data_IF_101842791537
#
_entry.id   IF_101842791537
#
_cell.length_a   1.000
_cell.length_b   1.000
_cell.length_c   1.000
_cell.angle_alpha   90.00
_cell.angle_beta   90.00
_cell.angle_gamma   90.00
#
_symmetry.space_group_name_H-M   'P 1'
#
loop_
_entity.id
_entity.type
_entity.pdbx_description
1 polymer ?
#
# COMPACT_ATOMS: atom_id res chain seq x y z
N UNK A 1 2.12 27.74 -4.28
CA UNK A 1 1.71 27.24 -5.52
C UNK A 1 1.73 25.93 -5.52
N UNK A 2 0.74 25.68 -5.14
CA UNK A 2 0.15 24.04 -4.76
C UNK A 2 0.54 22.95 -6.00
N UNK A 3 1.30 21.96 -6.08
CA UNK A 3 1.15 20.81 -7.37
C UNK A 3 0.03 20.20 -6.86
N UNK A 4 -1.07 20.50 -7.89
CA UNK A 4 -2.03 19.36 -7.92
C UNK A 4 -1.39 18.22 -8.69
N UNK A 5 -1.09 16.97 -7.91
CA UNK A 5 -0.59 15.92 -8.28
C UNK A 5 -2.26 14.85 -9.60
N UNK A 6 -2.34 15.55 -10.65
CA UNK A 6 -2.45 14.95 -11.83
C UNK A 6 -2.64 13.82 -11.87
N UNK A 7 -2.54 12.97 -11.21
CA UNK A 7 -2.60 11.45 -11.37
C UNK A 7 -3.43 11.00 -12.35
N UNK A 8 -3.61 11.24 -13.62
CA UNK A 8 -4.60 11.08 -15.23
C UNK A 8 -4.75 9.62 -14.52
N UNK A 9 -6.12 9.38 -14.49
CA UNK A 9 -6.60 8.11 -14.99
C UNK A 9 -7.38 7.37 -15.94
N UNK A 10 -5.50 6.69 -17.05
CA UNK A 10 -6.31 5.40 -17.89
C UNK A 10 -5.24 4.61 -17.92
N UNK A 11 -4.29 5.00 -16.78
CA UNK A 11 -2.49 3.81 -17.28
C UNK A 11 -2.99 2.64 -16.03
N UNK A 12 -3.76 3.51 -14.41
CA UNK A 12 -3.98 2.30 -13.60
C UNK A 12 -3.79 1.30 -13.52
N UNK A 13 -4.92 0.38 -14.40
CA UNK A 13 -5.33 -0.51 -14.42
C UNK A 13 -4.06 -1.55 -14.94
N UNK A 14 -2.80 -1.12 -15.41
CA UNK A 14 -1.92 -1.72 -16.33
C UNK A 14 -0.85 -2.26 -14.91
N UNK A 15 -0.50 -1.34 -14.28
CA UNK A 15 0.54 -2.22 -12.89
C UNK A 15 -0.13 -3.37 -12.57
N UNK A 16 -1.48 -3.40 -11.36
CA UNK A 16 -1.80 -4.05 -10.99
C UNK A 16 -2.30 -5.28 -11.44
N UNK A 17 -3.25 -5.41 -12.66
CA UNK A 17 -3.29 -6.42 -14.11
C UNK A 17 -1.97 -6.88 -14.59
N UNK A 18 -0.82 -6.38 -14.59
CA UNK A 18 0.76 -7.27 -14.62
C UNK A 18 0.93 -7.59 -13.34
N UNK A 19 1.09 -7.30 -12.03
CA UNK A 19 1.18 -7.75 -11.12
C UNK A 19 0.61 -8.97 -10.98
N UNK A 20 -1.01 -8.59 -10.70
CA UNK A 20 -1.98 -10.00 -10.95
C UNK A 20 -1.50 -10.93 -11.94
N UNK A 21 -1.24 -10.56 -13.47
CA UNK A 21 -1.16 -11.70 -14.12
C UNK A 21 0.63 -12.52 -13.90
N UNK A 22 1.49 -11.41 -13.64
CA UNK A 22 3.19 -12.15 -13.49
C UNK A 22 3.12 -13.19 -12.53
N UNK A 23 2.47 -12.68 -11.36
CA UNK A 23 2.26 -13.57 -10.34
C UNK A 23 0.84 -14.54 -9.76
N UNK A 24 0.21 -14.62 -10.91
CA UNK A 24 -1.25 -15.57 -10.62
C UNK A 24 -1.54 -16.48 -11.96
N UNK A 25 -0.43 -16.41 -12.89
CA UNK A 25 -0.71 -17.23 -13.96
C UNK A 25 -1.95 -16.73 -14.96
N UNK A 26 -2.74 -16.26 -14.89
CA UNK A 26 -3.90 -16.11 -15.89
C UNK A 26 -5.24 -17.07 -14.93
N UNK A 27 -4.74 -17.16 -13.86
CA UNK A 27 -6.20 -18.17 -13.71
C UNK A 27 -6.98 -16.77 -12.67
N UNK A 28 -6.65 -15.52 -12.69
CA UNK A 28 -7.70 -14.20 -12.18
C UNK A 28 -6.77 -13.44 -12.94
N UNK A 29 -7.48 -12.19 -13.15
CA UNK A 29 -8.01 -11.14 -14.22
C UNK A 29 -8.18 -10.14 -13.45
N UNK A 30 -7.76 -8.80 -13.54
CA UNK A 30 -8.38 -7.56 -12.77
C UNK A 30 -8.89 -6.62 -14.00
N UNK A 31 -10.53 -6.22 -13.21
CA UNK A 31 -11.47 -5.80 -13.91
C UNK A 31 -12.13 -4.30 -13.35
N UNK A 32 -11.96 -3.69 -13.88
CA UNK A 32 -12.97 -2.18 -13.06
C UNK A 32 -14.73 -2.32 -13.42
N UNK A 33 -15.19 -2.16 -11.99
CA UNK A 33 -16.70 -2.52 -11.83
C UNK A 33 -17.05 -0.97 -10.93
N UNK A 34 -18.37 -0.53 -12.03
CA UNK A 34 -18.47 0.62 -11.47
C UNK A 34 -19.52 0.40 -9.91
N UNK A 35 -19.24 1.36 -9.01
CA UNK A 35 -19.34 1.06 -7.34
C UNK A 35 -18.45 0.06 -6.55
N UNK A 36 -17.96 -0.41 -7.12
CA UNK A 36 -16.87 -1.82 -6.52
C UNK A 36 -15.41 -1.21 -6.71
N UNK A 37 -14.80 -0.17 -8.05
CA UNK A 37 -13.79 -0.05 -8.12
C UNK A 37 -12.70 -1.32 -8.93
N UNK A 38 -11.42 -1.75 -8.58
CA UNK A 38 -11.08 -2.78 -9.36
C UNK A 38 -11.57 -4.02 -8.58
N UNK A 39 -11.67 -4.96 -9.31
CA UNK A 39 -12.05 -6.44 -8.66
C UNK A 39 -11.33 -7.59 -9.27
N UNK A 40 -11.09 -8.26 -8.59
CA UNK A 40 -10.19 -9.59 -9.32
C UNK A 40 -11.48 -10.20 -9.63
N UNK A 41 -11.50 -11.13 -11.09
CA UNK A 41 -12.66 -12.42 -12.06
C UNK A 41 -11.65 -13.39 -11.74
N UNK A 42 -12.38 -14.78 -11.54
CA UNK A 42 -11.65 -15.91 -11.80
C UNK A 42 -11.94 -16.08 -13.08
N UNK A 43 -10.96 -16.42 -14.26
CA UNK A 43 -10.67 -16.91 -15.50
C UNK A 43 -10.75 -18.16 -15.96
N UNK A 44 -10.71 -18.85 -15.04
CA UNK A 44 -10.80 -20.59 -14.53
C UNK A 44 -11.74 -21.16 -12.83
N UNK A 45 -12.47 -21.99 -13.61
CA UNK A 45 -13.39 -22.67 -12.25
C UNK A 45 -12.05 -23.42 -11.48
N UNK A 46 -12.17 -23.37 -10.15
CA UNK A 46 -11.65 -23.85 -8.79
C UNK A 46 -12.70 -24.33 -8.08
N UNK A 47 -12.06 -25.82 -7.92
CA UNK A 47 -12.86 -26.79 -6.55
C UNK A 47 -12.68 -26.24 -5.39
N UNK A 48 -13.57 -26.37 -4.40
CA UNK A 48 -13.72 -26.37 -3.07
C UNK A 48 -12.48 -26.90 -2.47
N UNK A 49 -11.95 -25.85 -1.59
CA UNK A 49 -10.79 -26.06 -0.83
C UNK A 49 -9.35 -25.98 -2.14
N UNK A 50 -9.00 -25.68 -2.98
CA UNK A 50 -8.17 -25.53 -4.04
C UNK A 50 -8.09 -23.86 -3.72
N UNK A 51 -6.45 -23.81 -3.82
CA UNK A 51 -5.71 -22.50 -3.99
C UNK A 51 -5.67 -21.32 -4.80
N UNK A 52 -6.92 -20.35 -4.37
CA UNK A 52 -6.99 -19.68 -6.01
C UNK A 52 -6.17 -18.61 -5.92
N UNK A 53 -5.15 -18.42 -5.04
CA UNK A 53 -3.97 -17.16 -5.05
C UNK A 53 -3.32 -17.30 -3.59
N UNK A 54 -1.50 -16.45 -4.02
CA UNK A 54 -1.36 -16.77 -2.77
C UNK A 54 -0.19 -15.39 -3.18
N UNK A 55 -0.57 -14.57 -2.25
CA UNK A 55 0.28 -13.00 -2.16
C UNK A 55 0.87 -13.29 -0.84
N UNK A 56 1.71 -12.68 -1.49
CA UNK A 56 2.89 -12.25 -0.25
C UNK A 56 2.63 -10.29 0.42
N UNK A 57 3.04 -9.78 1.18
CA UNK A 57 2.85 -8.75 1.68
C UNK A 57 3.64 -7.84 0.79
N UNK A 58 3.63 -6.97 0.49
CA UNK A 58 4.37 -5.50 -0.23
C UNK A 58 5.32 -4.95 0.41
N UNK A 59 4.94 -4.69 1.61
CA UNK A 59 5.82 -4.43 2.76
C UNK A 59 5.58 -4.89 4.41
N UNK A 60 6.69 -5.50 4.72
CA UNK A 60 5.90 -5.94 6.69
C UNK A 60 7.09 -4.90 7.09
N UNK A 61 6.55 -3.97 7.87
CA UNK A 61 6.67 -3.10 9.16
C UNK A 61 6.39 -3.51 10.52
N UNK A 62 7.79 -4.28 11.02
CA UNK A 62 7.76 -5.35 11.93
C UNK A 62 8.19 -3.84 13.06
N UNK A 63 7.36 -3.75 14.29
CA UNK A 63 8.21 -2.86 15.62
C UNK A 63 9.17 -3.55 16.39
N UNK A 64 10.61 -3.03 15.78
CA UNK A 64 11.73 -3.30 16.42
C UNK A 64 12.25 -1.98 17.08
N UNK A 65 12.16 -2.05 18.53
CA UNK A 65 12.51 -1.65 19.90
C UNK A 65 13.98 -0.83 19.14
N UNK A 66 14.98 -1.64 18.41
CA UNK A 66 16.36 -1.57 18.70
C UNK A 66 16.56 -0.52 17.63
N UNK A 67 15.71 -0.24 16.32
CA UNK A 67 15.66 0.91 15.87
C UNK A 67 15.65 2.35 16.05
N UNK A 68 16.56 3.24 16.11
CA UNK A 68 16.40 4.11 16.73
C UNK A 68 15.24 5.58 16.12
N UNK A 69 15.10 5.07 14.93
CA UNK A 69 13.67 6.06 14.31
C UNK A 69 12.33 5.51 14.81
N UNK A 70 12.34 4.32 15.34
CA UNK A 70 10.99 3.73 15.67
C UNK A 70 10.62 3.85 17.41
N UNK A 71 12.00 4.01 17.84
CA UNK A 71 11.65 4.53 19.59
C UNK A 71 11.51 6.22 19.15
N UNK A 72 12.15 6.59 18.12
CA UNK A 72 11.22 8.51 18.11
C UNK A 72 10.27 8.29 17.84
N UNK A 73 9.19 7.22 16.97
CA UNK A 73 7.69 7.38 16.70
C UNK A 73 7.30 7.10 18.16
N UNK A 74 7.71 5.70 19.09
CA UNK A 74 7.11 6.11 20.66
C UNK A 74 7.23 7.04 21.48
N UNK A 75 8.11 7.68 21.76
CA UNK A 75 8.47 9.07 22.17
C UNK A 75 7.36 10.27 21.15
N UNK A 76 7.35 10.24 20.42
CA UNK A 76 6.49 11.57 20.11
C UNK A 76 4.98 10.96 19.84
N UNK A 77 4.62 8.92 19.89
CA UNK A 77 3.11 8.76 20.66
C UNK A 77 2.85 9.44 22.65
N UNK A 78 3.63 9.06 22.72
CA UNK A 78 3.93 8.99 24.10
C UNK A 78 3.74 11.11 24.74
N UNK A 79 4.51 12.11 23.97
CA UNK A 79 4.16 13.15 24.14
C UNK A 79 2.82 13.57 23.52
N UNK A 80 2.01 13.01 22.89
CA UNK A 80 1.00 13.27 22.32
C UNK A 80 0.92 14.11 21.34
N UNK A 81 2.45 13.79 20.11
CA UNK A 81 2.69 14.52 19.68
C UNK A 81 1.53 13.33 17.88
N UNK A 82 1.20 12.52 18.24
CA UNK A 82 0.67 11.55 17.03
C UNK A 82 -0.80 11.23 17.29
N UNK A 83 -1.60 11.59 16.44
CA UNK A 83 -3.10 11.39 16.76
C UNK A 83 -3.10 9.37 17.01
N UNK A 84 -2.77 8.85 15.87
CA UNK A 84 -2.98 7.48 15.68
C UNK A 84 -1.72 6.55 16.23
N UNK A 85 -2.12 5.34 16.27
CA UNK A 85 -0.92 4.47 17.04
C UNK A 85 0.05 4.35 16.47
N UNK A 86 1.39 4.12 16.96
CA UNK A 86 2.78 4.11 16.56
C UNK A 86 2.90 3.55 15.46
N UNK A 87 2.47 2.55 15.01
CA UNK A 87 2.96 1.27 14.06
C UNK A 87 1.86 2.07 12.21
N UNK A 88 0.66 2.81 12.75
CA UNK A 88 0.30 3.41 11.13
C UNK A 88 1.55 4.42 11.14
N UNK A 89 2.52 5.19 11.63
CA UNK A 89 3.12 6.15 11.27
C UNK A 89 4.59 5.30 11.19
N UNK A 90 5.04 4.30 11.81
CA UNK A 90 6.19 3.08 11.07
C UNK A 90 6.32 2.71 9.54
N UNK A 91 4.84 1.79 9.62
CA UNK A 91 4.40 0.92 8.43
C UNK A 91 4.44 2.73 7.07
N UNK A 92 4.19 3.60 7.36
CA UNK A 92 4.09 4.83 6.45
C UNK A 92 5.65 5.23 6.23
N UNK A 93 6.62 5.15 7.03
CA UNK A 93 7.77 5.23 7.17
C UNK A 93 8.79 4.08 6.74
N UNK A 94 8.03 2.76 6.55
CA UNK A 94 8.80 2.06 6.18
C UNK A 94 8.32 1.74 4.56
N UNK A 95 7.43 2.50 4.06
CA UNK A 95 6.58 2.62 2.42
C UNK A 95 7.28 3.50 1.79
N UNK A 96 8.43 4.22 2.74
CA UNK A 96 9.36 5.31 1.87
C UNK A 96 10.67 4.91 1.08
N UNK A 97 10.89 5.80 0.14
CA UNK A 97 12.16 5.13 -1.00
C UNK A 97 12.89 5.45 -0.29
N UNK A 98 14.54 5.20 -1.08
CA UNK A 98 16.09 5.87 -0.43
C UNK A 98 16.11 7.58 -0.77
N UNK A 99 15.35 8.00 -1.88
CA UNK A 99 15.56 9.30 -2.22
C UNK A 99 14.36 10.17 -1.09
N UNK A 100 13.44 9.56 -0.28
CA UNK A 100 12.62 10.37 0.54
C UNK A 100 13.34 10.02 2.06
N UNK A 101 13.78 9.25 2.29
CA UNK A 101 14.39 9.06 3.83
C UNK A 101 16.67 9.79 3.64
N UNK A 102 16.61 10.23 2.42
CA UNK A 102 17.92 11.00 2.03
C UNK A 102 17.96 12.57 3.22
N UNK A 103 18.81 12.19 4.37
CA UNK A 103 18.76 13.61 5.35
C UNK A 103 17.94 13.08 5.93
N UNK A 104 17.36 11.62 6.46
CA UNK A 104 16.79 12.08 7.68
C UNK A 104 17.48 11.62 8.59
N UNK A 105 17.28 12.33 10.13
CA UNK A 105 17.39 12.63 11.49
C UNK A 105 18.39 10.98 11.75
N UNK A 106 17.49 10.03 11.64
CA UNK A 106 17.65 8.08 11.89
C UNK A 106 18.23 8.26 10.75
N UNK A 107 19.45 7.59 10.49
CA UNK A 107 19.96 6.46 9.15
C UNK A 107 19.44 5.29 9.79
N UNK A 108 19.31 4.57 8.83
CA UNK A 108 19.28 3.16 8.65
C UNK A 108 17.99 2.37 8.78
N UNK A 109 16.78 3.23 8.90
CA UNK A 109 15.71 2.39 8.39
C UNK A 109 15.54 1.53 7.19
N UNK A 110 14.85 0.80 6.80
CA UNK A 110 14.85 -0.06 5.75
C UNK A 110 13.65 0.48 4.53
N UNK A 111 14.59 1.64 3.50
CA UNK A 111 13.83 1.87 2.74
C UNK A 111 13.39 1.32 1.30
N UNK A 112 12.25 1.03 0.78
CA UNK A 112 11.68 0.11 0.00
C UNK A 112 11.75 0.82 -1.66
N UNK A 113 11.94 -0.63 -2.78
CA UNK A 113 12.34 -0.18 -3.88
C UNK A 113 11.18 0.62 -4.31
N UNK A 114 11.34 1.86 -5.28
CA UNK A 114 9.89 2.64 -5.91
C UNK A 114 9.36 1.83 -6.63
N UNK A 115 9.41 0.66 -7.25
CA UNK A 115 8.32 -0.02 -7.72
C UNK A 115 7.25 -0.87 -6.32
N UNK A 116 7.89 -0.59 -5.33
CA UNK A 116 7.32 -0.97 -4.16
C UNK A 116 6.33 -0.23 -3.85
N UNK A 117 6.61 0.94 -3.28
CA UNK A 117 6.33 2.36 -3.20
C UNK A 117 4.76 2.17 -3.90
N UNK A 118 5.23 2.53 -5.33
CA UNK A 118 3.88 2.72 -6.37
C UNK A 118 3.00 2.11 -6.36
N UNK A 119 3.52 0.29 -5.76
CA UNK A 119 2.35 -0.69 -6.12
C UNK A 119 1.25 -0.47 -4.48
N UNK A 120 1.91 0.01 -3.44
CA UNK A 120 1.48 0.12 -2.42
C UNK A 120 0.80 1.00 -2.14
N UNK A 121 0.83 2.47 -3.34
CA UNK A 121 0.15 3.71 -3.16
C UNK A 121 -0.93 2.95 -4.39
N UNK A 122 -0.87 2.30 -4.89
CA UNK A 122 -1.84 1.91 -6.45
C UNK A 122 -3.09 1.24 -5.17
N UNK A 123 -2.59 1.12 -4.20
CA UNK A 123 -4.18 0.32 -3.09
C UNK A 123 -4.61 1.61 -2.31
N UNK A 124 -4.09 2.66 -2.94
CA UNK A 124 -4.78 3.48 -1.86
C UNK A 124 -6.16 3.96 -2.73
N UNK A 125 -7.47 3.38 -2.39
CA UNK A 125 -8.73 4.08 -2.98
C UNK A 125 -8.44 4.90 -2.83
N UNK A 126 -8.84 6.14 -4.03
CA UNK A 126 -9.64 7.25 -4.08
C UNK A 126 -10.80 7.91 -2.76
N UNK A 127 -10.39 9.26 -2.61
CA UNK A 127 -11.39 9.53 -1.18
C UNK A 127 -12.62 9.53 -1.48
N UNK A 128 -13.24 9.33 -3.20
CA UNK A 128 -14.72 9.45 -3.68
C UNK A 128 -14.98 7.48 -2.86
N UNK A 129 -14.14 6.30 -2.90
CA UNK A 129 -14.72 4.81 -2.08
C UNK A 129 -15.03 5.51 -0.66
N UNK A 130 -14.74 6.26 -0.13
CA UNK A 130 -14.69 6.27 1.74
C UNK A 130 -16.32 7.36 1.71
N UNK A 131 -16.72 7.67 0.63
CA UNK A 131 -17.98 8.89 1.11
C UNK A 131 -19.26 8.01 1.03
N UNK A 132 -19.17 6.53 0.38
CA UNK A 132 -20.42 5.91 0.53
C UNK A 132 -20.81 5.23 1.46
N UNK A 133 -20.33 4.93 2.32
CA UNK A 133 -20.20 4.50 3.34
C UNK A 133 -21.42 5.10 4.85
N UNK A 134 -22.05 6.09 4.52
CA UNK A 134 -22.28 6.99 5.29
C UNK A 134 -23.60 7.53 5.23
N UNK A 135 -24.13 6.40 4.26
CA UNK A 135 -25.84 6.84 4.16
C UNK A 135 -26.62 5.37 3.85
N UNK A 136 -26.85 4.82 4.72
CA UNK A 136 -28.58 3.80 4.72
C UNK A 136 -28.39 3.73 6.12
#
# INVERSE_FOLDING_TARGET
MAACCDLGGEDNLSLVAEHVSTYHGGAVRVEKREGKGRVLVADTDFEAGERVMLEYPLIEAVADESIPAYKEVLRLKEDGSLAFAPIFYWAALCSLTAPEVSGARFPAWQAVPSQTQVQALELHIPEEACREASES
#
